data_IF_384092735542
#
_entry.id   IF_384092735542
#
_cell.length_a   1.000
_cell.length_b   1.000
_cell.length_c   1.000
_cell.angle_alpha   90.00
_cell.angle_beta   90.00
_cell.angle_gamma   90.00
#
_symmetry.space_group_name_H-M   'P 1'
#
loop_
_entity.id
_entity.type
_entity.pdbx_description
1 polymer ?
#
# COMPACT_ATOMS: atom_id res chain seq x y z
N UNK A 1 13.67 26.17 -3.10
CA UNK A 1 12.30 25.59 -3.03
C UNK A 1 12.94 23.90 -3.71
N UNK A 2 12.98 22.57 -3.26
CA UNK A 2 13.00 21.50 -3.69
C UNK A 2 11.92 20.40 -3.83
N UNK A 3 11.69 20.23 -5.07
CA UNK A 3 10.47 19.58 -5.46
C UNK A 3 10.26 18.36 -5.32
N UNK A 4 11.40 17.47 -5.88
CA UNK A 4 12.14 16.23 -6.54
C UNK A 4 11.99 15.48 -5.08
N UNK A 5 11.27 14.07 -5.20
CA UNK A 5 11.36 12.74 -4.24
C UNK A 5 12.84 12.40 -4.23
N UNK A 6 13.11 12.64 -2.74
CA UNK A 6 14.59 11.71 -2.48
C UNK A 6 14.24 10.22 -2.27
N UNK A 7 15.58 9.37 -3.10
CA UNK A 7 15.65 7.79 -3.17
C UNK A 7 15.04 7.30 -2.48
N UNK A 8 14.62 7.39 -1.63
CA UNK A 8 13.74 6.49 -0.17
C UNK A 8 11.85 6.93 -0.80
N UNK A 9 12.23 8.13 -0.89
CA UNK A 9 10.65 8.45 -1.06
C UNK A 9 10.05 8.02 -2.57
N UNK A 10 11.57 7.73 -3.67
CA UNK A 10 10.95 7.31 -5.01
C UNK A 10 11.20 5.41 -4.64
N UNK A 11 11.64 5.00 -3.70
CA UNK A 11 11.99 3.44 -4.07
C UNK A 11 10.10 2.90 -3.33
N UNK A 12 9.67 4.08 -2.03
CA UNK A 12 8.74 3.39 -1.30
C UNK A 12 7.33 3.96 -2.55
N UNK A 13 7.70 4.85 -3.25
CA UNK A 13 6.39 5.14 -4.21
C UNK A 13 6.43 3.80 -5.07
N UNK A 14 7.71 3.68 -5.72
CA UNK A 14 7.58 2.60 -6.81
C UNK A 14 7.44 1.08 -6.16
N UNK A 15 7.49 0.64 -5.06
CA UNK A 15 7.21 -0.57 -4.49
C UNK A 15 5.69 -0.64 -4.00
N UNK A 16 5.01 0.35 -3.73
CA UNK A 16 3.97 0.96 -3.25
C UNK A 16 2.73 1.13 -4.49
N UNK A 17 3.05 1.45 -5.74
CA UNK A 17 2.84 1.55 -7.15
C UNK A 17 3.06 -0.10 -7.94
N UNK A 18 3.62 -0.79 -7.91
CA UNK A 18 3.76 -2.28 -7.89
C UNK A 18 2.92 -3.09 -7.30
N UNK A 19 2.99 -2.90 -6.19
CA UNK A 19 1.73 -3.91 -5.20
C UNK A 19 0.26 -3.48 -5.72
N UNK A 20 -0.26 -1.91 -6.40
CA UNK A 20 -1.65 -1.70 -6.62
C UNK A 20 -1.33 -2.05 -7.51
N UNK A 21 -0.78 -2.60 -8.67
CA UNK A 21 -0.58 -3.06 -10.10
C UNK A 21 -1.24 -4.31 -10.14
N UNK A 22 -0.70 -5.31 -9.47
CA UNK A 22 -0.72 -6.54 -9.18
C UNK A 22 -1.53 -6.87 -8.41
N UNK A 23 -2.03 -6.66 -7.56
CA UNK A 23 -2.48 -6.89 -6.38
C UNK A 23 -4.32 -6.36 -6.21
N UNK A 24 -3.85 -4.76 -6.59
CA UNK A 24 -5.22 -4.29 -5.97
C UNK A 24 -6.07 -4.07 -7.42
N UNK A 25 -5.21 -3.44 -8.53
CA UNK A 25 -5.90 -3.50 -9.80
C UNK A 25 -7.13 -4.16 -10.63
N UNK A 26 -6.13 -5.82 -10.56
CA UNK A 26 -6.99 -6.76 -10.86
C UNK A 26 -8.46 -7.05 -10.59
N UNK A 27 -8.47 -6.69 -9.13
CA UNK A 27 -10.00 -6.87 -8.38
C UNK A 27 -10.71 -5.67 -8.07
N UNK A 28 -10.15 -4.86 -8.44
CA UNK A 28 -10.47 -3.66 -7.64
C UNK A 28 -12.49 -3.19 -8.31
N UNK A 29 -12.30 -3.52 -9.27
CA UNK A 29 -13.54 -3.53 -9.97
C UNK A 29 -14.97 -4.46 -9.73
N UNK A 30 -14.23 -5.45 -9.23
CA UNK A 30 -14.98 -6.72 -8.31
C UNK A 30 -15.64 -6.16 -7.26
N UNK A 31 -14.79 -6.05 -6.68
CA UNK A 31 -15.04 -6.01 -5.09
C UNK A 31 -15.71 -4.98 -5.07
N UNK A 32 -15.86 -3.51 -5.72
CA UNK A 32 -16.54 -2.63 -6.33
C UNK A 32 -18.06 -2.91 -6.22
N UNK A 33 -18.22 -3.70 -7.42
CA UNK A 33 -19.76 -3.96 -7.55
C UNK A 33 -20.31 -4.94 -6.96
N UNK A 34 -19.43 -5.61 -6.29
CA UNK A 34 -19.88 -6.72 -4.61
C UNK A 34 -20.04 -5.88 -3.12
N UNK A 35 -19.87 -4.30 -3.04
CA UNK A 35 -19.61 -3.86 -2.30
C UNK A 35 -18.59 -4.54 -1.13
N UNK A 36 -17.88 -5.18 -1.31
CA UNK A 36 -17.08 -6.75 -0.42
C UNK A 36 -16.11 -5.91 0.30
N UNK A 37 -15.66 -5.96 1.32
CA UNK A 37 -14.50 -5.54 2.37
C UNK A 37 -13.27 -6.37 1.42
N UNK A 38 -12.03 -5.69 1.22
CA UNK A 38 -10.92 -6.25 0.89
C UNK A 38 -9.74 -6.58 1.95
N UNK A 39 -10.64 -7.37 3.23
CA UNK A 39 -9.53 -8.21 3.72
C UNK A 39 -8.20 -8.79 3.39
N UNK A 40 -8.53 -9.57 2.34
CA UNK A 40 -7.25 -10.26 1.98
C UNK A 40 -5.79 -9.07 1.60
N UNK A 41 -6.38 -8.00 0.68
CA UNK A 41 -5.88 -6.73 0.30
C UNK A 41 -4.94 -5.94 1.53
N UNK A 42 -5.74 -5.93 2.53
CA UNK A 42 -5.13 -5.52 3.50
C UNK A 42 -4.20 -6.12 4.03
N UNK A 43 -4.72 -7.21 4.20
CA UNK A 43 -3.25 -8.32 5.36
C UNK A 43 -2.05 -8.30 4.58
N UNK A 44 -2.31 -7.75 3.01
CA UNK A 44 -1.05 -7.68 2.45
C UNK A 44 -0.61 -6.44 2.57
N UNK A 45 -1.04 -5.48 2.23
CA UNK A 45 -0.36 -4.38 2.89
C UNK A 45 0.02 -4.44 4.04
N UNK A 46 -0.38 -4.92 5.18
CA UNK A 46 0.23 -4.62 6.54
C UNK A 46 1.17 -5.19 6.16
N UNK A 47 1.45 -6.67 6.25
CA UNK A 47 2.91 -7.34 5.97
C UNK A 47 4.09 -6.25 4.86
N UNK A 48 3.45 -5.69 4.29
CA UNK A 48 4.80 -4.66 4.10
C UNK A 48 4.56 -3.40 4.34
N UNK A 49 4.17 -3.45 5.75
CA UNK A 49 4.45 -2.36 7.06
C UNK A 49 3.57 -1.01 6.43
N UNK A 50 2.43 -1.13 5.08
CA UNK A 50 1.78 0.08 4.35
C UNK A 50 0.80 0.92 5.77
N UNK A 51 0.20 -0.18 6.16
CA UNK A 51 -0.67 0.40 7.26
C UNK A 51 0.21 1.12 8.85
N UNK A 52 1.06 0.52 8.95
CA UNK A 52 1.49 1.03 10.32
C UNK A 52 2.98 2.62 9.75
N UNK A 53 3.02 3.03 9.07
CA UNK A 53 3.65 4.03 8.23
C UNK A 53 4.25 4.95 9.50
N UNK A 54 3.03 5.86 10.20
CA UNK A 54 3.56 6.41 11.10
C UNK A 54 3.62 6.32 12.67
N UNK A 55 3.29 4.90 12.99
CA UNK A 55 3.42 4.18 14.31
C UNK A 55 4.77 3.67 14.50
N UNK A 56 5.17 3.89 15.87
CA UNK A 56 6.90 3.15 16.33
C UNK A 56 6.67 2.02 16.55
N UNK A 57 8.05 1.46 15.59
CA UNK A 57 8.62 0.06 15.58
C UNK A 57 7.92 -0.72 16.94
N UNK A 58 8.41 0.02 18.00
CA UNK A 58 7.93 -0.76 19.05
C UNK A 58 6.36 -1.74 18.97
N UNK A 59 5.62 -0.84 18.26
CA UNK A 59 3.84 -1.38 18.31
C UNK A 59 4.47 -1.69 16.96
N UNK A 60 4.67 -2.31 16.00
CA UNK A 60 4.65 -2.70 15.20
C UNK A 60 5.00 -1.70 13.62
N UNK A 61 4.86 -0.65 13.63
CA UNK A 61 5.18 0.36 12.51
C UNK A 61 6.18 -0.04 11.75
#
# INVERSE_FOLDING_TARGET
MQLELNEQQKMIRNMVREFAEKEVAPIAAELDKKEEYPTKTLEKMAKLGLLGSIIPTEYGG
#
